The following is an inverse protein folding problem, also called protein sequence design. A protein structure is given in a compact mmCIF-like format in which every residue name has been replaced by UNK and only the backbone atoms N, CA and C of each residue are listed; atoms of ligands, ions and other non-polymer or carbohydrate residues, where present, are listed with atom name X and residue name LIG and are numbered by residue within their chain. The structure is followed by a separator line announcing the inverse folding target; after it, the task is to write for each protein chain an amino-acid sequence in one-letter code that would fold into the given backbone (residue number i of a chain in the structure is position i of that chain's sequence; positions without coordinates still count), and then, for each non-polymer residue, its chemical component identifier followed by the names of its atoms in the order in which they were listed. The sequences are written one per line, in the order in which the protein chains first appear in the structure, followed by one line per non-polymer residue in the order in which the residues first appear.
data_IF_670820698234
#
_entry.id   IF_670820698234
#
_cell.length_a   1.000
_cell.length_b   1.000
_cell.length_c   1.000
_cell.angle_alpha   90.00
_cell.angle_beta   90.00
_cell.angle_gamma   90.00
#
_symmetry.space_group_name_H-M   'P 1'
#
loop_
_entity.id
_entity.type
_entity.pdbx_description
1 polymer ?
#
# COMPACT_ATOMS: atom_id res chain seq x y z
N UNK A 1 2.93 19.82 2.25
CA UNK A 1 1.96 18.72 2.78
C UNK A 1 2.70 17.14 2.26
N UNK A 2 2.01 16.64 3.99
CA UNK A 2 2.33 15.45 3.84
C UNK A 2 2.06 14.29 2.73
N UNK A 3 3.09 13.51 2.06
CA UNK A 3 2.77 12.61 1.18
C UNK A 3 2.30 11.14 1.59
N UNK A 4 1.54 10.66 1.33
CA UNK A 4 1.15 9.31 1.75
C UNK A 4 1.26 8.00 0.90
N UNK A 5 1.71 7.01 1.09
CA UNK A 5 1.89 5.72 0.27
C UNK A 5 0.65 4.94 1.47
N UNK A 6 -0.01 3.84 0.24
CA UNK A 6 -0.86 3.39 0.87
C UNK A 6 -0.64 1.49 0.63
N UNK A 7 -0.76 0.48 1.11
CA UNK A 7 -0.51 -0.37 1.27
C UNK A 7 -1.87 -1.63 0.37
N UNK A 8 -1.88 -2.76 -0.24
CA UNK A 8 -2.70 -3.65 -0.77
C UNK A 8 -3.74 -3.88 0.36
N UNK A 9 -3.56 -4.13 1.35
CA UNK A 9 -4.92 -4.17 2.36
C UNK A 9 -5.52 -3.07 2.19
N UNK A 10 -5.23 -2.09 2.39
CA UNK A 10 -5.95 -0.62 2.90
C UNK A 10 -6.89 -0.79 1.65
N UNK A 11 -6.55 -0.42 0.30
CA UNK A 11 -6.98 -0.09 -0.82
C UNK A 11 -7.81 -1.76 -1.09
N UNK A 12 -8.00 -3.36 -0.76
CA UNK A 12 -8.83 -3.82 -0.72
C UNK A 12 -10.14 -3.40 -0.72
N UNK A 13 -10.35 -2.81 0.79
CA UNK A 13 -11.16 -1.95 1.54
C UNK A 13 -12.39 -1.30 1.23
N UNK A 14 -11.52 -1.20 -0.44
CA UNK A 14 -12.77 -0.07 -1.39
C UNK A 14 -13.92 -0.97 -2.12
N UNK A 15 -13.55 -2.34 -2.28
CA UNK A 15 -14.36 -2.96 -2.28
C UNK A 15 -15.25 -3.88 -1.17
N UNK A 16 -14.60 -3.93 0.00
CA UNK A 16 -15.29 -4.46 0.77
C UNK A 16 -16.58 -4.33 1.32
N UNK A 17 -17.69 -4.98 1.93
CA UNK A 17 -18.97 -4.53 2.45
C UNK A 17 -18.98 -3.96 4.01
N UNK A 18 -17.64 -3.87 4.45
CA UNK A 18 -17.37 -3.18 5.80
C UNK A 18 -17.15 -1.97 5.71
N UNK A 19 -18.13 -0.97 5.52
CA UNK A 19 -18.06 0.30 4.95
C UNK A 19 -17.46 1.55 5.62
N UNK A 20 -17.26 0.97 7.36
CA UNK A 20 -16.57 1.56 8.02
C UNK A 20 -14.67 1.64 7.57
N UNK A 21 -14.38 0.41 7.33
CA UNK A 21 -13.22 0.58 6.59
C UNK A 21 -12.95 0.85 5.49
N UNK A 22 -14.23 0.61 4.36
CA UNK A 22 -13.80 1.13 3.34
C UNK A 22 -13.88 3.01 3.30
N UNK A 23 -14.93 3.12 4.05
CA UNK A 23 -15.06 5.42 4.21
C UNK A 23 -13.45 5.67 4.48
N UNK A 24 -13.03 4.99 5.26
CA UNK A 24 -11.35 5.06 5.86
C UNK A 24 -10.59 5.15 4.65
N UNK A 25 -10.52 4.27 4.17
CA UNK A 25 -9.38 3.81 3.07
C UNK A 25 -9.65 4.72 2.23
N UNK A 26 -11.37 4.94 1.56
CA UNK A 26 -11.71 5.95 0.41
C UNK A 26 -10.83 7.60 1.15
N UNK A 27 -11.31 7.89 2.43
CA UNK A 27 -10.75 9.06 2.82
C UNK A 27 -9.59 9.60 2.20
N UNK A 28 -8.01 8.38 2.85
CA UNK A 28 -7.16 8.76 2.04
C UNK A 28 -6.71 8.63 0.89
N UNK A 29 -7.31 8.02 0.10
CA UNK A 29 -7.32 7.51 -1.35
C UNK A 29 -7.57 9.41 -1.90
N UNK A 30 -8.79 9.91 -1.43
CA UNK A 30 -9.28 10.85 -2.09
C UNK A 30 -8.29 12.32 -1.41
N UNK A 31 -7.32 12.47 -0.02
CA UNK A 31 -6.43 13.23 0.54
C UNK A 31 -5.24 13.11 -0.78
N UNK A 32 -5.20 12.28 -1.52
CA UNK A 32 -3.75 12.15 -2.20
C UNK A 32 -2.83 11.10 -2.19
N UNK A 33 -3.38 10.13 -2.60
CA UNK A 33 -2.26 8.86 -2.17
C UNK A 33 -1.23 8.27 -3.80
N UNK A 34 0.03 7.54 -3.34
CA UNK A 34 0.69 6.95 -4.50
C UNK A 34 0.71 5.44 -4.02
N UNK A 35 1.36 4.75 -5.08
CA UNK A 35 1.15 3.33 -4.94
C UNK A 35 2.44 2.74 -5.02
N UNK A 36 2.62 1.40 -5.67
CA UNK A 36 3.94 1.27 -6.39
C UNK A 36 3.21 -0.37 -6.97
N UNK A 37 4.17 -0.82 -8.32
CA UNK A 37 4.02 -1.51 -9.30
C UNK A 37 3.63 -2.71 -7.89
N UNK A 38 4.64 -3.49 -7.15
CA UNK A 38 4.27 -4.43 -6.26
C UNK A 38 2.72 -4.41 -5.45
N UNK A 39 2.36 -3.30 -4.90
CA UNK A 39 0.92 -3.15 -4.79
C UNK A 39 -0.16 -3.53 -5.62
N UNK A 40 0.03 -2.91 -7.20
CA UNK A 40 -1.17 -3.65 -8.10
C UNK A 40 -0.71 -4.95 -8.38
N UNK A 41 0.29 -5.53 -8.23
CA UNK A 41 0.64 -6.75 -8.11
C UNK A 41 -0.28 -7.94 -7.14
N UNK A 42 -0.11 -7.18 -6.17
CA UNK A 42 -0.90 -7.83 -4.80
C UNK A 42 -2.22 -8.03 -5.07
N UNK A 43 -2.49 -6.46 -5.17
CA UNK A 43 -4.25 -6.36 -5.76
C UNK A 43 -4.53 -7.53 -6.65
N UNK A 44 -3.91 -7.72 -8.04
CA UNK A 44 -4.22 -8.41 -8.90
C UNK A 44 -4.58 -10.05 -8.10
N UNK A 45 -3.06 -10.38 -7.66
CA UNK A 45 -3.52 -11.74 -6.72
C UNK A 45 -4.43 -12.07 -6.08
N UNK A 46 -5.00 -10.67 -4.94
CA UNK A 46 -6.22 -11.25 -4.11
C UNK A 46 -7.04 -10.93 -4.60
N UNK A 47 -7.29 -10.14 -6.08
CA UNK A 47 -8.35 -10.38 -6.46
C UNK A 47 -9.03 -11.73 -6.97
N UNK A 48 -7.98 -12.02 -8.06
CA UNK A 48 -8.48 -12.92 -8.83
C UNK A 48 -8.48 -14.39 -7.78
N UNK A 49 -7.07 -14.47 -6.89
CA UNK A 49 -7.30 -15.85 -5.66
C UNK A 49 -8.52 -15.69 -4.71
N UNK A 50 -8.41 -15.07 -3.77
CA UNK A 50 -9.14 -14.92 -2.71
C UNK A 50 -10.76 -13.95 -2.96
N UNK A 51 -10.82 -13.03 -3.70
CA UNK A 51 -12.20 -12.38 -4.00
C UNK A 51 -12.78 -12.91 -5.53
N UNK A 52 -12.18 -13.76 -5.86
CA UNK A 52 -12.25 -15.05 -7.04
C UNK A 52 -13.16 -14.13 -8.18
N UNK A 53 -12.38 -12.74 -8.21
CA UNK A 53 -13.13 -11.64 -9.45
C UNK A 53 -12.56 -12.40 -10.63
N UNK A 54 -13.38 -12.13 -12.11
CA UNK A 54 -12.65 -12.55 -13.01
C UNK A 54 -11.72 -11.17 -13.67
N UNK A 55 -11.42 -11.68 -14.88
CA UNK A 55 -10.12 -10.72 -15.18
C UNK A 55 -10.87 -9.12 -15.99
N UNK A 56 -11.96 -9.64 -16.38
CA UNK A 56 -12.47 -7.86 -16.50
C UNK A 56 -12.55 -7.06 -14.90
N UNK A 57 -13.10 -7.82 -14.18
CA UNK A 57 -13.54 -7.23 -12.79
C UNK A 57 -12.27 -6.83 -11.98
N UNK A 58 -11.25 -7.55 -12.13
CA UNK A 58 -9.93 -7.65 -12.00
C UNK A 58 -9.17 -6.06 -12.61
N UNK A 59 -9.48 -6.11 -14.00
CA UNK A 59 -8.70 -5.09 -14.61
C UNK A 59 -9.87 -3.68 -14.37
N UNK A 60 -11.14 -4.16 -14.29
CA UNK A 60 -11.82 -2.76 -14.18
C UNK A 60 -11.06 -2.30 -12.46
N UNK A 61 -11.12 -2.83 -11.76
CA UNK A 61 -10.68 -2.26 -10.58
C UNK A 61 -8.74 -1.51 -10.33
N UNK A 62 -8.45 -2.41 -10.98
CA UNK A 62 -6.45 -2.08 -10.79
C UNK A 62 -6.81 -0.71 -12.12
N UNK A 63 -7.66 -0.50 -13.21
CA UNK A 63 -7.49 0.93 -13.54
C UNK A 63 -8.26 1.83 -13.26
N UNK A 64 -9.00 1.72 -11.95
CA UNK A 64 -9.94 2.66 -11.22
C UNK A 64 -8.48 3.00 -10.20
N UNK A 65 -7.60 2.07 -9.41
CA UNK A 65 -6.67 2.30 -8.10
C UNK A 65 -5.73 3.36 -8.80
N UNK A 66 -5.26 3.09 -10.16
CA UNK A 66 -4.13 3.98 -10.89
C UNK A 66 -4.84 5.13 -11.43
N UNK A 67 -6.05 4.82 -11.30
CA UNK A 67 -6.32 6.20 -12.02
C UNK A 67 -6.24 7.51 -10.81
N UNK A 68 -6.68 6.94 -9.29
CA UNK A 68 -6.57 7.28 -8.00
C UNK A 68 -5.05 7.57 -7.04
N UNK A 69 -4.49 6.64 -7.48
CA UNK A 69 -3.30 6.57 -7.32
C UNK A 69 -2.61 6.40 -7.82
N UNK A 70 -1.47 7.15 -8.20
CA UNK A 70 -0.11 7.65 -9.09
C UNK A 70 0.77 6.24 -8.99
N UNK A 71 1.12 5.38 -9.65
CA UNK A 71 2.09 4.00 -9.49
C UNK A 71 3.60 4.03 -9.71
N UNK A 72 4.09 4.20 -8.49
CA UNK A 72 5.68 3.96 -8.27
C UNK A 72 5.87 2.42 -9.70
N UNK A 73 7.32 2.99 -10.12
CA UNK A 73 7.76 2.02 -10.76
C UNK A 73 8.83 0.92 -9.78
N UNK A 74 8.85 -0.22 -9.72
CA UNK A 74 9.81 -0.83 -8.80
C UNK A 74 11.54 -0.96 -9.81
N UNK A 75 12.10 -0.46 -9.27
CA UNK A 75 13.51 -0.35 -9.70
C UNK A 75 14.15 -1.39 -8.82
N UNK A 76 15.97 -1.01 -9.62
CA UNK A 76 17.06 -1.76 -9.04
C UNK A 76 17.30 -1.05 -7.73
N UNK A 77 17.09 0.27 -7.94
CA UNK A 77 17.25 0.91 -6.27
C UNK A 77 16.07 0.66 -5.62
N UNK A 78 14.71 0.19 -5.70
CA UNK A 78 14.00 -0.23 -4.93
C UNK A 78 14.51 -1.34 -4.35
N UNK A 79 14.93 -2.64 -5.21
CA UNK A 79 15.50 -3.57 -4.48
C UNK A 79 16.61 -3.06 -3.44
N UNK A 80 17.48 -3.12 -3.86
CA UNK A 80 18.35 -2.24 -3.06
C UNK A 80 18.35 -1.50 -2.18
N UNK A 81 17.32 -0.50 -2.09
CA UNK A 81 17.13 -0.09 -0.70
C UNK A 81 16.43 -1.22 0.52
N UNK A 82 14.79 -1.88 -0.21
CA UNK A 82 14.25 -2.84 0.11
C UNK A 82 14.96 -4.22 1.11
N UNK A 83 15.83 -4.35 0.58
CA UNK A 83 16.84 -5.02 0.86
C UNK A 83 17.53 -4.86 2.27
N UNK A 84 17.85 -3.47 2.44
CA UNK A 84 18.30 -3.25 3.32
C UNK A 84 17.24 -2.61 4.89
N UNK A 85 16.16 -2.33 3.97
CA UNK A 85 15.04 -2.05 5.02
C UNK A 85 14.35 -3.25 5.90
N UNK A 86 14.31 -4.29 5.03
CA UNK A 86 14.36 -5.58 5.53
C UNK A 86 15.39 -6.24 6.61
N UNK A 87 16.52 -6.42 6.67
CA UNK A 87 17.28 -6.41 7.40
C UNK A 87 17.68 -5.84 8.59
N UNK A 88 17.19 -4.85 8.21
CA UNK A 88 17.12 -3.87 9.48
C UNK A 88 15.97 -3.98 10.27
N UNK A 89 15.12 -3.81 9.73
CA UNK A 89 13.94 -3.70 10.49
C UNK A 89 13.17 -4.74 10.39
N UNK A 90 13.59 -6.35 10.07
CA UNK A 90 13.15 -7.66 10.59
C UNK A 90 11.92 -7.47 9.44
N UNK A 91 11.53 -6.80 8.24
CA UNK A 91 10.70 -7.07 7.45
C UNK A 91 10.21 -8.06 6.61
N UNK A 92 9.35 -8.90 6.21
CA UNK A 92 9.39 -9.88 4.79
C UNK A 92 10.25 -8.57 3.66
N UNK A 93 10.71 -9.35 3.23
CA UNK A 93 11.07 -8.72 1.61
C UNK A 93 10.13 -8.07 1.31
N UNK A 94 8.93 -8.57 0.77
CA UNK A 94 7.64 -7.90 0.04
C UNK A 94 7.57 -6.52 0.96
N UNK A 95 7.20 -7.07 1.85
CA UNK A 95 6.68 -5.21 2.61
C UNK A 95 7.65 -4.37 2.37
N UNK A 96 9.05 -5.12 2.89
CA UNK A 96 10.25 -4.28 2.40
C UNK A 96 10.56 -3.29 1.46
N UNK A 97 9.77 -4.12 -0.01
CA UNK A 97 10.14 -3.72 -1.21
C UNK A 97 8.75 -2.50 -1.31
N UNK A 98 7.79 -2.28 -0.57
CA UNK A 98 6.46 -1.57 -0.41
C UNK A 98 7.09 -0.60 0.31
N UNK A 99 7.75 -0.43 1.03
CA UNK A 99 8.28 0.39 2.57
C UNK A 99 9.44 1.21 1.72
N UNK A 100 10.53 0.70 0.84
CA UNK A 100 11.08 1.33 0.18
C UNK A 100 10.82 2.18 -1.37
N UNK A 101 9.64 1.24 -1.47
CA UNK A 101 8.55 2.51 -2.76
C UNK A 101 8.47 3.89 -2.02
N UNK A 102 7.96 3.93 -0.76
CA UNK A 102 7.22 5.03 -0.06
C UNK A 102 8.32 5.82 0.11
N UNK A 103 9.69 5.35 0.85
CA UNK A 103 10.94 5.99 1.27
C UNK A 103 11.35 7.15 -0.62
N UNK A 104 11.46 6.52 -1.07
CA UNK A 104 11.77 6.40 -3.23
C UNK A 104 10.79 7.63 -3.42
N UNK A 105 10.14 7.03 -2.79
CA UNK A 105 8.75 8.48 -3.61
C UNK A 105 8.21 9.73 -2.64
N UNK A 106 9.28 9.86 -1.68
CA UNK A 106 9.23 11.21 -0.55
C UNK A 106 8.16 10.95 0.51
N UNK A 107 7.61 9.88 1.00
CA UNK A 107 6.30 9.75 1.72
C UNK A 107 6.85 9.94 2.62
N UNK A 108 5.80 10.67 3.69
CA UNK A 108 6.12 10.66 5.19
C UNK A 108 5.61 9.54 5.78
N UNK A 109 3.98 9.16 5.34
CA UNK A 109 3.35 8.07 5.98
C UNK A 109 2.73 6.69 5.06
N UNK A 110 2.84 5.34 5.46
CA UNK A 110 2.47 4.28 4.99
C UNK A 110 1.32 3.61 5.15
N UNK A 111 0.45 4.01 4.74
CA UNK A 111 -1.07 3.31 5.47
C UNK A 111 -0.89 1.69 5.63
N UNK A 112 -0.99 0.71 6.22
CA UNK A 112 -0.95 -0.50 6.13
C UNK A 112 -1.62 -0.93 7.63
N UNK A 113 -1.94 -2.31 7.71
CA UNK A 113 -2.95 -2.71 8.09
C UNK A 113 -2.07 -4.07 8.66
N UNK A 114 -1.19 -4.34 8.07
CA UNK A 114 -0.50 -5.80 8.16
C UNK A 114 0.94 -5.50 8.79
N UNK A 115 1.31 -4.53 9.11
CA UNK A 115 2.71 -3.57 9.19
C UNK A 115 2.77 -3.54 10.63
N UNK A 116 4.05 -3.19 11.34
CA UNK A 116 3.91 -2.76 12.50
C UNK A 116 3.83 -0.81 12.91
N UNK A 117 2.23 -0.65 13.41
CA UNK A 117 1.35 0.27 13.47
C UNK A 117 2.92 1.09 14.41
N UNK A 118 3.21 2.17 13.94
CA UNK A 118 3.84 3.14 14.86
C UNK A 118 5.07 3.13 14.20
N UNK A 119 5.62 2.20 13.77
CA UNK A 119 7.50 2.27 13.11
C UNK A 119 7.78 3.13 12.59
N UNK A 120 8.30 3.79 12.86
CA UNK A 120 9.51 4.92 11.81
C UNK A 120 10.62 4.21 10.90
N UNK A 121 10.89 4.39 10.19
CA UNK A 121 12.01 3.81 8.96
C UNK A 121 12.58 5.11 8.61
N UNK A 122 13.97 5.14 8.52
CA UNK A 122 15.14 5.72 8.61
C UNK A 122 15.00 7.10 8.35
N UNK A 123 14.00 7.01 9.96
CA UNK A 123 14.10 8.62 10.60
C UNK A 123 12.29 9.43 9.76
N UNK A 124 11.95 8.94 8.78
CA UNK A 124 11.41 9.47 7.15
C UNK A 124 9.75 9.17 7.40
N UNK A 125 9.36 7.73 7.26
CA UNK A 125 8.46 7.26 6.86
C UNK A 125 7.78 6.55 8.03
N UNK A 126 6.43 6.81 8.30
CA UNK A 126 6.06 6.13 9.75
C UNK A 126 4.88 5.06 8.82
N UNK A 127 5.16 4.05 9.85
CA UNK A 127 3.94 3.31 9.31
C UNK A 127 2.87 3.40 9.94
N UNK A 128 1.18 3.62 9.50
CA UNK A 128 -0.07 4.05 10.40
C UNK A 128 -1.02 2.56 9.78
N UNK A 129 -1.58 2.14 11.21
CA UNK A 129 -2.51 1.42 10.78
C UNK A 129 -4.19 1.97 10.48
N UNK A 130 -4.39 2.60 9.51
CA UNK A 130 -5.32 3.36 9.49
C UNK A 130 -6.70 2.95 10.27
N UNK A 131 -6.73 1.68 10.35
CA UNK A 131 -8.11 0.68 11.28
C UNK A 131 -7.81 0.75 12.62
N UNK A 132 -7.30 0.91 13.16
CA UNK A 132 -6.82 0.46 14.69
C UNK A 132 -7.74 1.88 15.14
N UNK A 133 -8.68 1.27 15.99
CA UNK A 133 -9.54 2.00 16.61
C UNK A 133 -11.21 1.99 16.05
N UNK A 134 -11.00 1.73 14.47
CA UNK A 134 -12.34 1.33 14.08
C UNK A 134 -12.76 0.46 14.20
N UNK A 135 -14.40 0.59 15.03
CA UNK A 135 -14.93 -0.65 15.36
C UNK A 135 -15.93 -1.65 14.28
#
# INVERSE_FOLDING_TARGET
MAKAFVDTNVLIYLMSGDTTKADLAEAVVRAGAVVSVQVLNEIANVARRKLRMDWPETNEFLALVRSLCPPESLTTETHDRGRLVAERYGLSVYDAMIVASALLAGCERLYSEGMQDGLVVDGQLQICNLFTGAA
#
